data_IF_187894768452
#
_entry.id   IF_187894768452
#
_cell.length_a   1.000
_cell.length_b   1.000
_cell.length_c   1.000
_cell.angle_alpha   90.00
_cell.angle_beta   90.00
_cell.angle_gamma   90.00
#
_symmetry.space_group_name_H-M   'P 1'
#
loop_
_entity.id
_entity.type
_entity.pdbx_description
1 polymer ?
#
# COMPACT_ATOMS: atom_id res chain seq x y z
N UNK A 1 -15.15 -5.31 2.94
CA UNK A 1 -13.91 -5.15 4.21
C UNK A 1 -12.93 -4.49 3.89
N UNK A 2 -12.26 -3.58 4.93
CA UNK A 2 -10.90 -3.35 4.85
C UNK A 2 -10.15 -3.51 5.60
N UNK A 3 -9.10 -4.10 5.40
CA UNK A 3 -7.66 -5.35 6.10
C UNK A 3 -7.06 -4.15 6.82
N UNK A 4 -6.73 -4.06 8.22
CA UNK A 4 -5.60 -3.17 8.38
C UNK A 4 -4.55 -4.11 8.58
N UNK A 5 -3.62 -4.26 7.60
CA UNK A 5 -2.47 -4.93 7.06
C UNK A 5 -1.20 -4.77 8.26
N UNK A 6 -1.32 -3.56 8.93
CA UNK A 6 -0.36 -3.24 9.92
C UNK A 6 -0.55 -3.70 11.35
N UNK A 7 -2.05 -3.51 11.66
CA UNK A 7 -2.25 -4.13 13.30
C UNK A 7 -2.36 -5.86 12.87
N UNK A 8 -2.28 -6.36 11.58
CA UNK A 8 -2.14 -7.96 12.22
C UNK A 8 -0.72 -8.17 12.14
N UNK A 9 0.39 -7.51 11.40
CA UNK A 9 1.75 -7.62 11.40
C UNK A 9 1.65 -7.49 12.85
N UNK A 10 1.09 -6.34 13.57
CA UNK A 10 1.67 -6.19 15.24
C UNK A 10 1.28 -7.29 16.03
N UNK A 11 -0.12 -7.68 15.32
CA UNK A 11 -0.21 -9.28 16.44
C UNK A 11 0.14 -9.92 16.45
N UNK A 12 0.79 -10.28 15.11
CA UNK A 12 1.73 -11.86 15.31
C UNK A 12 3.21 -11.34 15.73
N UNK A 13 3.20 -10.09 16.20
CA UNK A 13 4.09 -10.12 17.22
C UNK A 13 5.46 -9.67 16.33
N UNK A 14 5.59 -9.16 14.76
CA UNK A 14 6.63 -8.38 13.91
C UNK A 14 6.08 -6.64 14.22
N UNK A 15 7.63 -6.25 14.17
CA UNK A 15 7.63 -4.60 13.84
C UNK A 15 7.42 -4.41 11.83
N UNK A 16 6.31 -3.61 11.87
CA UNK A 16 5.87 -3.50 10.42
C UNK A 16 6.83 -2.95 9.38
N UNK A 17 7.89 -1.44 10.05
CA UNK A 17 8.36 -0.92 9.28
C UNK A 17 9.52 -1.88 9.27
N UNK A 18 10.15 -3.36 9.69
CA UNK A 18 11.32 -3.32 9.22
C UNK A 18 10.36 -4.95 8.67
N UNK A 19 9.17 -5.12 8.83
CA UNK A 19 8.80 -6.17 8.20
C UNK A 19 8.44 -5.81 6.40
N UNK A 20 8.24 -4.71 6.05
CA UNK A 20 7.47 -4.56 5.00
C UNK A 20 9.83 -3.86 4.43
N UNK A 21 10.21 -3.90 5.21
CA UNK A 21 11.57 -3.83 4.57
C UNK A 21 12.64 -4.64 4.30
N UNK A 22 13.06 -4.84 3.08
CA UNK A 22 13.91 -5.92 2.58
C UNK A 22 15.27 -5.69 1.96
N UNK A 23 16.39 -6.31 2.08
CA UNK A 23 17.53 -5.78 0.94
C UNK A 23 17.16 -5.14 -0.39
N UNK A 24 16.00 -5.74 -1.12
CA UNK A 24 15.38 -5.22 -2.09
C UNK A 24 14.54 -3.71 -1.82
N UNK A 25 13.81 -4.11 -0.52
CA UNK A 25 12.98 -2.78 -0.64
C UNK A 25 13.06 -2.17 0.70
N UNK A 26 14.15 -0.97 0.19
CA UNK A 26 14.53 0.00 1.04
C UNK A 26 14.36 1.15 2.00
N UNK A 27 12.66 1.76 1.13
CA UNK A 27 12.04 2.37 1.55
C UNK A 27 10.47 2.27 1.71
N UNK A 28 9.30 3.08 2.26
CA UNK A 28 8.03 2.32 1.92
C UNK A 28 7.42 3.33 1.87
N UNK A 29 6.29 3.65 1.80
CA UNK A 29 5.10 4.57 1.78
C UNK A 29 3.97 4.04 2.50
N UNK A 30 3.33 4.94 3.18
CA UNK A 30 1.92 4.24 3.74
C UNK A 30 0.61 5.25 3.11
N UNK A 31 -0.80 5.20 2.91
CA UNK A 31 -2.15 6.16 2.49
C UNK A 31 -3.09 5.23 3.46
N UNK A 32 -3.96 6.06 3.76
CA UNK A 32 -5.46 5.35 4.05
C UNK A 32 -6.12 4.45 3.00
N UNK A 33 -6.26 3.56 3.52
CA UNK A 33 -7.33 2.24 2.51
C UNK A 33 -8.65 3.05 1.72
N UNK A 34 -8.78 4.11 2.75
CA UNK A 34 -10.24 4.72 2.60
C UNK A 34 -9.61 6.25 1.12
N UNK A 35 -8.45 6.69 1.17
CA UNK A 35 -8.04 7.75 0.31
C UNK A 35 -8.39 6.85 -1.05
N UNK A 36 -7.76 5.50 -1.13
CA UNK A 36 -7.63 4.80 -2.10
C UNK A 36 -9.18 4.45 -2.80
N UNK A 37 -9.94 3.96 -1.89
CA UNK A 37 -11.58 3.84 -2.02
C UNK A 37 -12.00 5.47 -2.75
N UNK A 38 -11.59 6.21 -1.81
CA UNK A 38 -12.31 7.82 -2.68
C UNK A 38 -12.02 8.05 -4.13
N UNK A 39 -11.01 7.33 -4.52
CA UNK A 39 -10.17 7.58 -5.83
C UNK A 39 -11.19 6.69 -6.88
N UNK A 40 -11.69 5.84 -6.04
CA UNK A 40 -12.73 4.82 -7.10
C UNK A 40 -11.83 3.69 -6.98
N UNK A 41 -10.68 3.44 -6.49
CA UNK A 41 -9.84 1.73 -6.16
C UNK A 41 -10.46 1.18 -5.38
N UNK A 42 -10.16 0.09 -5.85
CA UNK A 42 -10.51 -1.20 -4.99
C UNK A 42 -9.47 -1.67 -4.06
N UNK A 43 -9.42 -2.05 -2.92
CA UNK A 43 -8.33 -2.38 -1.77
C UNK A 43 -8.58 -3.99 -1.27
N UNK A 44 -8.01 -4.67 -1.28
CA UNK A 44 -8.17 -6.12 -1.11
C UNK A 44 -7.04 -6.32 -0.10
N UNK A 45 -7.42 -7.73 0.37
CA UNK A 45 -6.26 -8.58 1.19
C UNK A 45 -6.03 -9.56 0.27
N UNK A 46 -5.11 -9.72 0.36
CA UNK A 46 -4.41 -10.95 -0.93
C UNK A 46 -3.21 -11.43 -0.76
N UNK A 47 -3.26 -12.35 0.21
CA UNK A 47 -1.75 -13.00 0.90
C UNK A 47 -1.39 -13.97 -0.45
N UNK A 48 -0.39 -13.40 -0.26
CA UNK A 48 1.09 -14.69 -1.62
C UNK A 48 1.51 -15.12 -0.30
N UNK A 49 2.50 -16.50 -1.02
CA UNK A 49 2.92 -17.50 0.01
C UNK A 49 4.29 -17.03 0.74
N UNK A 50 4.74 -16.20 -0.14
CA UNK A 50 5.97 -15.51 0.66
C UNK A 50 5.69 -13.69 1.45
N UNK A 51 4.43 -13.35 0.76
CA UNK A 51 4.00 -12.38 2.09
C UNK A 51 2.53 -11.90 2.42
N UNK A 52 2.19 -12.86 3.62
CA UNK A 52 0.99 -13.50 4.18
C UNK A 52 0.21 -11.86 4.60
N UNK A 53 0.97 -10.81 4.61
CA UNK A 53 0.40 -9.61 4.83
C UNK A 53 0.03 -8.85 3.84
N UNK A 54 0.28 -9.54 2.51
CA UNK A 54 0.17 -9.01 1.04
C UNK A 54 -1.07 -8.22 1.10
N UNK A 55 -1.67 -7.10 0.59
CA UNK A 55 -2.82 -6.45 -0.03
C UNK A 55 -2.27 -5.81 -1.04
N UNK A 56 -3.79 -5.98 -2.05
CA UNK A 56 -3.03 -5.58 -3.51
C UNK A 56 -4.72 -3.57 -3.54
N UNK A 57 -3.94 -3.14 -4.41
CA UNK A 57 -4.67 -1.65 -4.58
C UNK A 57 -5.28 -1.67 -6.33
N UNK A 58 -6.72 -2.37 -6.75
CA UNK A 58 -6.31 -2.64 -8.58
C UNK A 58 -7.98 -1.30 -8.77
N UNK A 59 -7.68 -1.03 -10.18
CA UNK A 59 -8.62 -0.28 -10.33
C UNK A 59 -10.15 -1.49 -10.53
N UNK A 60 -11.75 -0.40 -9.99
CA UNK A 60 -12.42 -1.15 -10.25
C UNK A 60 -12.75 -1.15 -11.37
N UNK A 61 -12.88 -0.62 -12.63
CA UNK A 61 -12.30 -1.04 -13.95
C UNK A 61 -12.45 -2.62 -14.29
N UNK A 62 -13.06 -3.20 -14.30
CA UNK A 62 -13.34 -4.24 -14.70
C UNK A 62 -12.49 -4.56 -15.87
N UNK A 63 -11.69 -3.98 -17.38
CA UNK A 63 -11.66 -4.50 -18.03
C UNK A 63 -9.96 -3.88 -18.33
N UNK A 64 -9.55 -2.93 -17.21
CA UNK A 64 -8.01 -2.01 -16.84
C UNK A 64 -7.91 -2.72 -15.27
N UNK A 65 -8.23 -3.89 -14.53
CA UNK A 65 -7.81 -3.59 -12.97
C UNK A 65 -6.23 -3.49 -12.27
N UNK A 66 -5.59 -3.32 -13.67
CA UNK A 66 -4.14 -3.31 -13.58
C UNK A 66 -3.51 -1.97 -14.00
N UNK A 67 -4.41 -1.02 -14.38
CA UNK A 67 -3.90 0.18 -14.40
C UNK A 67 -4.85 1.76 -14.40
N UNK A 68 -4.39 2.61 -13.55
CA UNK A 68 -4.54 3.33 -12.81
C UNK A 68 -5.02 4.76 -13.89
N UNK A 69 -6.13 5.95 -13.77
CA UNK A 69 -5.80 6.70 -14.59
C UNK A 69 -5.11 7.81 -13.63
N UNK A 70 -4.64 8.85 -14.48
CA UNK A 70 -3.79 9.73 -14.15
C UNK A 70 -4.54 10.65 -12.62
N UNK A 71 -5.94 10.55 -12.81
CA UNK A 71 -6.26 11.33 -11.26
C UNK A 71 -6.42 10.15 -10.60
N UNK A 72 -6.17 8.89 -10.53
CA UNK A 72 -5.96 8.06 -9.38
C UNK A 72 -4.24 8.24 -8.82
N UNK A 73 -3.19 8.12 -10.19
CA UNK A 73 -2.19 8.22 -9.57
C UNK A 73 -1.77 9.06 -8.76
N UNK A 74 -2.02 10.43 -9.41
CA UNK A 74 -1.98 11.66 -8.56
C UNK A 74 -2.94 11.92 -7.39
N UNK A 75 -4.04 10.88 -6.78
CA UNK A 75 -4.88 10.78 -6.25
C UNK A 75 -3.55 10.35 -4.71
N UNK A 76 -3.42 9.20 -5.21
CA UNK A 76 -2.53 8.26 -4.54
C UNK A 76 -1.14 8.87 -3.82
N UNK A 77 -0.69 9.22 -4.88
CA UNK A 77 0.36 10.31 -4.61
C UNK A 77 0.56 11.59 -3.67
N UNK A 78 -0.66 11.93 -3.82
CA UNK A 78 -0.88 12.60 -2.66
C UNK A 78 -1.06 12.59 -1.37
N UNK A 79 -1.76 10.91 -1.46
CA UNK A 79 -2.19 10.71 0.05
C UNK A 79 -0.79 9.78 0.51
N UNK A 80 -0.22 9.47 -0.28
CA UNK A 80 0.98 8.72 0.20
C UNK A 80 2.24 9.89 1.95
N UNK A 81 2.12 8.91 2.44
CA UNK A 81 3.41 9.25 3.41
C UNK A 81 4.58 8.58 3.64
N UNK A 82 5.44 9.03 4.02
CA UNK A 82 6.52 8.40 4.39
C UNK A 82 6.35 7.26 5.66
N UNK A 83 6.62 5.73 5.48
CA UNK A 83 6.89 4.76 6.24
C UNK A 83 7.75 4.45 6.52
N UNK A 84 8.63 3.59 5.74
CA UNK A 84 9.90 3.84 5.99
C UNK A 84 10.69 4.98 5.19
N UNK A 85 11.30 6.00 5.98
CA UNK A 85 12.15 7.13 4.67
C UNK A 85 13.26 6.97 4.26
N UNK A 86 13.74 6.76 3.31
CA UNK A 86 14.78 7.09 2.91
C UNK A 86 15.51 8.42 3.06
N UNK A 87 16.95 8.89 3.07
CA UNK A 87 17.33 10.07 3.59
C UNK A 87 17.57 10.90 2.12
N UNK A 88 17.40 11.91 2.44
CA UNK A 88 17.77 12.81 0.98
C UNK A 88 16.35 12.59 -0.11
N UNK A 89 15.62 11.72 0.17
CA UNK A 89 14.38 11.07 -0.93
C UNK A 89 13.33 12.33 -0.32
N UNK A 90 12.52 12.67 -0.91
CA UNK A 90 11.33 13.36 -1.03
C UNK A 90 10.10 12.43 -1.72
N UNK A 91 9.00 12.28 -1.67
CA UNK A 91 7.70 11.97 -2.50
C UNK A 91 7.42 12.60 -2.94
N UNK A 92 7.45 12.65 -4.53
CA UNK A 92 7.06 13.73 -5.44
C UNK A 92 6.08 13.79 -6.76
#
# INVERSE_FOLDING_TARGET
MSVDIEAQIIEDGHNPQKYVTTPVFTGSVAFCAGEARALGLWVGYDPLPDNPYHGEVWNSDRDRPNRFRRGQERGLHNAATWYVRLEGIEIR
#
